data_IF_800529944326
#
_entry.id   IF_800529944326
#
_cell.length_a   1.000
_cell.length_b   1.000
_cell.length_c   1.000
_cell.angle_alpha   90.00
_cell.angle_beta   90.00
_cell.angle_gamma   90.00
#
_symmetry.space_group_name_H-M   'P 1'
#
loop_
_entity.id
_entity.type
_entity.pdbx_description
1 polymer ?
#
# COMPACT_ATOMS: atom_id res chain seq x y z
N UNK A 1 -1.48 14.77 14.11
CA UNK A 1 -0.43 13.25 13.29
C UNK A 1 -1.71 12.62 13.72
N UNK A 2 -1.88 12.14 11.96
CA UNK A 2 -2.39 11.24 11.28
C UNK A 2 -2.13 10.05 11.71
N UNK A 3 -2.59 9.45 12.67
CA UNK A 3 -2.32 8.15 13.17
C UNK A 3 -3.45 6.50 13.37
N UNK A 4 -3.53 5.68 13.02
CA UNK A 4 -4.02 4.72 12.91
C UNK A 4 -3.32 3.14 13.93
N UNK A 5 -4.46 2.99 14.73
CA UNK A 5 -3.78 0.93 14.99
C UNK A 5 -5.26 0.33 14.63
N UNK A 6 -4.90 -0.56 14.37
CA UNK A 6 -5.77 -1.61 13.75
C UNK A 6 -5.45 -3.02 14.45
N UNK A 7 -6.57 -3.33 15.15
CA UNK A 7 -6.32 -5.09 15.74
C UNK A 7 -7.84 -6.13 15.20
N UNK A 8 -7.62 -7.00 14.26
CA UNK A 8 -7.92 -7.86 13.46
C UNK A 8 -8.17 -9.56 13.54
N UNK A 9 -9.00 -10.13 14.41
CA UNK A 9 -8.70 -11.29 14.49
C UNK A 9 -9.42 -12.41 13.98
N UNK A 10 -9.59 -13.23 13.66
CA UNK A 10 -10.11 -14.48 12.65
C UNK A 10 -9.86 -15.85 12.73
N UNK A 11 -10.61 -16.52 11.91
CA UNK A 11 -9.42 -18.23 12.39
C UNK A 11 -8.40 -18.87 11.54
N UNK A 12 -7.94 -17.80 10.72
CA UNK A 12 -6.88 -17.58 9.55
C UNK A 12 -6.08 -16.77 10.29
N UNK A 13 -6.10 -15.76 10.73
CA UNK A 13 -5.10 -14.61 10.98
C UNK A 13 -5.21 -13.97 12.24
N UNK A 14 -4.17 -13.13 12.86
CA UNK A 14 -4.26 -12.69 14.19
C UNK A 14 -3.41 -11.43 14.05
N UNK A 15 -4.01 -10.34 13.64
CA UNK A 15 -2.75 -9.02 13.11
C UNK A 15 -3.03 -7.75 14.03
N UNK A 16 -1.84 -6.99 14.56
CA UNK A 16 -2.11 -5.74 14.87
C UNK A 16 -1.16 -4.89 14.05
N UNK A 17 -1.73 -3.87 13.42
CA UNK A 17 -1.26 -2.83 12.40
C UNK A 17 -1.05 -1.44 13.00
N UNK A 18 0.04 -0.70 13.43
CA UNK A 18 -0.08 1.00 13.46
C UNK A 18 0.53 1.89 12.32
N UNK A 19 0.03 3.03 12.42
CA UNK A 19 0.39 3.31 11.06
C UNK A 19 0.66 5.09 11.50
N UNK A 20 1.72 5.41 10.95
CA UNK A 20 1.47 7.32 11.42
C UNK A 20 1.99 7.69 9.93
N UNK A 21 0.97 8.81 9.12
CA UNK A 21 1.10 9.01 7.58
C UNK A 21 2.61 9.90 7.64
N UNK A 22 2.23 10.55 9.26
CA UNK A 22 3.69 11.77 9.12
C UNK A 22 4.57 11.25 10.13
N UNK A 23 5.25 10.31 9.36
CA UNK A 23 6.48 9.56 9.90
C UNK A 23 7.33 10.14 9.18
N UNK A 24 8.78 8.90 9.47
CA UNK A 24 10.27 9.14 9.04
C UNK A 24 10.59 7.74 7.98
N UNK A 25 9.59 7.06 8.27
CA UNK A 25 9.66 5.82 7.33
C UNK A 25 10.19 4.94 8.43
N UNK A 26 10.30 4.39 9.60
CA UNK A 26 10.49 3.25 10.30
C UNK A 26 9.46 2.36 10.10
N UNK A 27 9.97 1.34 10.22
CA UNK A 27 9.33 -0.11 9.93
C UNK A 27 9.70 -1.03 10.89
N UNK A 28 8.55 -2.02 11.60
CA UNK A 28 8.71 -2.78 12.12
C UNK A 28 7.62 -4.34 11.65
N UNK A 29 8.36 -4.98 11.05
CA UNK A 29 7.15 -5.53 10.14
C UNK A 29 7.66 -7.45 10.41
N UNK A 30 6.52 -7.74 10.55
CA UNK A 30 6.79 -9.64 11.10
C UNK A 30 5.29 -10.24 10.59
N UNK A 31 5.04 -10.51 9.59
CA UNK A 31 3.86 -11.80 8.99
C UNK A 31 3.72 -12.59 8.74
N UNK A 32 5.25 -13.43 8.88
CA UNK A 32 5.48 -14.88 8.63
C UNK A 32 5.80 -15.10 6.89
N UNK A 33 4.86 -13.87 5.98
CA UNK A 33 5.67 -14.08 4.85
C UNK A 33 6.92 -13.29 4.89
N UNK A 34 8.21 -13.88 4.55
CA UNK A 34 9.16 -12.79 3.98
C UNK A 34 9.39 -11.89 3.06
N UNK A 35 8.76 -12.33 1.37
CA UNK A 35 8.86 -11.42 0.52
C UNK A 35 8.25 -10.33 0.87
N UNK A 36 6.89 -10.63 1.85
CA UNK A 36 5.41 -9.38 2.01
C UNK A 36 6.30 -8.75 3.40
N UNK A 37 6.99 -8.96 3.93
CA UNK A 37 7.92 -7.97 4.98
C UNK A 37 8.99 -7.39 4.56
N UNK A 38 9.89 -7.31 3.48
CA UNK A 38 10.15 -6.77 2.57
C UNK A 38 9.82 -5.81 2.08
N UNK A 39 8.90 -6.03 1.61
CA UNK A 39 7.54 -5.04 0.50
C UNK A 39 7.16 -4.02 1.33
N UNK A 40 6.79 -4.32 2.98
CA UNK A 40 6.23 -3.29 3.59
C UNK A 40 7.37 -2.73 4.25
N UNK A 41 8.23 -3.20 4.33
CA UNK A 41 9.31 -2.58 4.99
C UNK A 41 9.98 -1.23 3.57
N UNK A 42 10.06 -1.75 2.81
CA UNK A 42 10.43 -0.65 1.67
C UNK A 42 9.26 0.09 1.45
N UNK A 43 7.94 0.00 1.68
CA UNK A 43 6.97 0.73 1.16
C UNK A 43 6.77 2.03 2.64
N UNK A 44 6.74 1.15 3.66
CA UNK A 44 7.28 2.40 4.93
C UNK A 44 8.35 3.28 4.77
N UNK A 45 9.50 3.26 4.37
CA UNK A 45 10.25 3.61 4.12
C UNK A 45 10.26 4.39 3.11
N UNK A 46 9.42 4.07 1.99
CA UNK A 46 9.94 5.20 0.39
C UNK A 46 8.18 5.78 0.80
N UNK A 47 7.91 5.77 1.21
CA UNK A 47 6.52 6.12 1.98
C UNK A 47 6.73 7.70 2.97
N UNK A 48 7.68 7.29 3.37
CA UNK A 48 7.93 7.93 4.64
C UNK A 48 7.05 8.04 5.89
N UNK A 49 6.06 6.28 5.59
CA UNK A 49 5.38 6.74 7.13
C UNK A 49 6.13 5.57 8.06
N UNK A 50 5.84 5.49 9.08
CA UNK A 50 5.96 4.70 10.37
C UNK A 50 4.66 3.42 10.10
N UNK A 51 5.24 2.51 10.48
CA UNK A 51 4.43 1.47 10.10
C UNK A 51 5.08 0.07 10.97
N UNK A 52 4.22 -0.31 12.11
CA UNK A 52 4.50 -1.53 12.23
C UNK A 52 2.84 -2.45 12.02
N UNK A 53 3.43 -3.78 11.95
CA UNK A 53 2.56 -5.28 11.44
C UNK A 53 3.47 -6.21 12.38
N UNK A 54 2.52 -6.66 13.13
CA UNK A 54 2.55 -8.30 13.90
C UNK A 54 1.43 -8.87 12.68
N UNK A 55 1.58 -9.89 12.24
CA UNK A 55 0.49 -11.03 11.65
C UNK A 55 0.88 -12.63 12.77
N UNK A 56 0.39 -13.20 12.65
CA UNK A 56 0.39 -14.95 13.10
C UNK A 56 -1.14 -14.75 11.95
N UNK A 57 -0.54 -15.68 10.87
CA UNK A 57 -1.41 -16.46 10.15
C UNK A 57 -1.26 -17.62 9.47
N UNK A 58 -1.88 -18.62 9.42
CA UNK A 58 -1.51 -19.82 9.02
C UNK A 58 -1.45 -20.32 7.72
N UNK A 59 -0.02 -19.72 7.90
CA UNK A 59 1.21 -19.93 6.54
C UNK A 59 1.51 -21.38 6.13
N UNK A 60 0.96 -22.10 6.76
CA UNK A 60 1.23 -23.94 6.25
C UNK A 60 -0.13 -24.16 5.72
N UNK A 61 -0.88 -23.24 4.68
CA UNK A 61 -1.80 -23.83 3.79
C UNK A 61 -1.20 -22.58 2.65
N UNK A 62 -0.67 -21.72 2.65
CA UNK A 62 -0.07 -20.88 1.88
C UNK A 62 0.07 -19.18 2.40
N UNK A 63 0.41 -18.40 1.69
CA UNK A 63 0.91 -17.14 1.88
C UNK A 63 -0.78 -16.11 1.94
N UNK A 64 -1.76 -16.71 1.34
CA UNK A 64 -3.01 -15.67 0.60
C UNK A 64 -3.45 -14.66 1.82
N UNK A 65 -3.79 -15.89 3.02
CA UNK A 65 -4.95 -15.39 3.66
C UNK A 65 -4.35 -13.87 4.70
N UNK A 66 -3.29 -14.16 4.82
CA UNK A 66 -1.79 -13.15 5.64
C UNK A 66 -1.69 -12.07 4.48
N UNK A 67 -1.64 -12.09 3.52
CA UNK A 67 -1.57 -10.88 2.42
C UNK A 67 -2.60 -10.34 1.94
N UNK A 68 -3.43 -11.08 1.81
CA UNK A 68 -4.66 -10.11 1.58
C UNK A 68 -5.48 -9.28 3.28
N UNK A 69 -5.43 -9.94 4.20
CA UNK A 69 -5.64 -9.36 5.54
C UNK A 69 -4.81 -8.40 6.19
N UNK A 70 -3.54 -8.50 5.67
CA UNK A 70 -2.71 -7.66 6.00
C UNK A 70 -3.10 -6.19 5.16
N UNK A 71 -3.34 -6.23 3.62
CA UNK A 71 -3.68 -5.12 2.85
C UNK A 71 -5.02 -4.49 3.57
N UNK A 72 -5.73 -5.45 3.89
CA UNK A 72 -6.72 -5.25 4.54
C UNK A 72 -7.01 -4.10 5.40
N UNK A 73 -5.93 -4.64 6.57
CA UNK A 73 -5.53 -3.91 7.63
C UNK A 73 -4.65 -2.84 7.71
N UNK A 74 -4.08 -2.48 6.59
CA UNK A 74 -3.33 -1.30 5.98
C UNK A 74 -4.19 -0.15 5.50
N UNK A 75 -5.16 -1.01 4.49
CA UNK A 75 -6.06 -0.41 3.53
C UNK A 75 -6.55 0.51 5.27
N UNK A 76 -7.48 -0.17 6.28
CA UNK A 76 -8.23 0.43 6.87
C UNK A 76 -7.67 1.73 7.89
N UNK A 77 -6.10 1.06 8.03
CA UNK A 77 -5.14 2.11 8.76
C UNK A 77 -4.98 3.74 8.45
N UNK A 78 -5.00 3.36 6.82
CA UNK A 78 -4.49 4.56 5.88
C UNK A 78 -6.06 5.51 5.58
N UNK A 79 -7.27 4.92 5.76
CA UNK A 79 -8.50 4.86 5.84
C UNK A 79 -9.01 5.85 7.24
N UNK A 80 -8.72 5.29 8.28
CA UNK A 80 -8.73 5.73 9.74
C UNK A 80 -7.68 7.45 9.72
N UNK A 81 -6.36 6.91 9.40
CA UNK A 81 -5.74 8.45 9.50
C UNK A 81 -5.76 9.14 8.63
N UNK A 82 -6.17 8.82 7.58
CA UNK A 82 -6.60 10.53 6.67
C UNK A 82 -7.83 11.06 7.08
N UNK A 83 -8.66 10.34 8.23
CA UNK A 83 -10.21 11.09 8.39
C UNK A 83 -11.12 11.42 7.62
N UNK A 84 -11.63 12.88 7.74
CA UNK A 84 -12.41 13.66 6.72
C UNK A 84 -11.73 14.38 5.39
N UNK A 85 -10.15 13.80 5.16
CA UNK A 85 -9.63 13.96 3.78
C UNK A 85 -9.13 15.77 3.82
N UNK A 86 -9.29 16.59 5.03
CA UNK A 86 -9.19 17.64 4.47
C UNK A 86 -7.64 17.89 4.22
N UNK A 87 -7.60 18.97 3.63
CA UNK A 87 -5.68 19.60 3.37
C UNK A 87 -5.35 18.84 2.49
N UNK A 88 -5.39 17.89 1.65
CA UNK A 88 -4.53 16.82 1.33
C UNK A 88 -4.67 17.07 -0.17
N UNK A 89 -3.13 16.66 -0.25
CA UNK A 89 -2.99 17.10 -2.18
C UNK A 89 -3.91 16.22 -2.80
N UNK A 90 -4.18 15.05 -2.69
CA UNK A 90 -5.34 14.03 -3.18
C UNK A 90 -5.16 13.19 -4.22
N UNK A 91 -3.86 13.75 -5.06
CA UNK A 91 -3.38 12.66 -6.61
C UNK A 91 -1.73 12.43 -6.12
N UNK A 92 -1.30 11.49 -6.48
CA UNK A 92 0.15 11.59 -6.44
C UNK A 92 0.64 10.77 -7.84
N UNK A 93 1.72 10.74 -8.26
CA UNK A 93 2.47 9.50 -8.84
C UNK A 93 3.46 9.82 -8.89
N UNK A 94 3.81 8.67 -9.23
CA UNK A 94 5.44 8.25 -8.92
C UNK A 94 5.91 7.10 -10.63
N UNK A 95 6.83 7.52 -11.61
CA UNK A 95 7.50 6.34 -12.32
C UNK A 95 8.66 5.67 -11.73
N UNK A 96 9.07 4.53 -11.20
CA UNK A 96 10.29 4.54 -10.28
C UNK A 96 11.01 3.18 -11.19
N UNK A 97 12.30 3.98 -11.20
CA UNK A 97 13.10 2.84 -12.35
C UNK A 97 13.95 2.11 -10.83
N UNK A 98 13.74 0.61 -11.60
CA UNK A 98 14.81 -0.27 -10.40
C UNK A 98 15.82 -1.15 -11.79
N UNK A 99 16.93 -1.04 -11.50
CA UNK A 99 17.32 -1.31 -12.80
C UNK A 99 16.62 -1.28 -14.40
N UNK A 100 16.57 -3.34 -14.90
CA UNK A 100 16.03 -3.20 -15.95
C UNK A 100 14.38 -2.99 -15.89
N UNK A 101 13.95 -2.82 -14.55
CA UNK A 101 12.11 -2.50 -14.28
C UNK A 101 11.74 -0.87 -14.16
N UNK A 102 11.08 -0.85 -14.59
CA UNK A 102 10.41 0.74 -14.68
C UNK A 102 8.64 0.27 -14.43
N UNK A 103 8.09 1.00 -13.22
CA UNK A 103 7.18 1.00 -12.39
C UNK A 103 6.25 2.48 -12.37
N UNK A 104 5.38 2.55 -13.48
CA UNK A 104 4.76 3.67 -12.87
C UNK A 104 2.91 3.17 -11.91
N UNK A 105 3.13 4.15 -11.08
CA UNK A 105 1.40 4.67 -10.18
C UNK A 105 1.24 5.60 -10.26
N UNK A 106 0.02 5.38 -10.06
CA UNK A 106 -1.16 6.80 -9.81
C UNK A 106 -2.32 6.64 -8.80
N UNK A 107 -2.13 7.45 -8.51
CA UNK A 107 -3.35 7.92 -6.84
C UNK A 107 -4.51 8.92 -6.93
N UNK A 108 -5.47 8.90 -7.25
CA UNK A 108 -6.85 9.05 -6.56
C UNK A 108 -7.36 9.03 -5.28
N UNK A 109 -7.29 9.78 -4.13
CA UNK A 109 -8.21 8.85 -2.84
C UNK A 109 -9.36 9.72 -3.23
N UNK A 110 -10.49 9.53 -4.06
CA UNK A 110 -11.28 9.97 -4.54
C UNK A 110 -12.48 9.63 -3.50
N UNK A 111 -12.36 8.43 -3.10
CA UNK A 111 -13.60 8.04 -2.03
C UNK A 111 -14.32 6.77 -2.83
N UNK A 112 -13.64 6.21 -4.13
CA UNK A 112 -14.32 5.40 -4.68
C UNK A 112 -13.08 4.20 -5.12
N UNK A 113 -13.37 3.29 -4.63
CA UNK A 113 -12.49 1.79 -4.96
C UNK A 113 -12.52 0.84 -6.44
N UNK A 114 -11.03 1.64 -6.72
CA UNK A 114 -10.85 0.82 -8.32
C UNK A 114 -9.25 0.51 -7.75
N UNK A 115 -8.73 -0.58 -8.68
CA UNK A 115 -7.19 -0.81 -8.88
C UNK A 115 -7.24 -1.34 -10.32
N UNK A 116 -6.62 -0.54 -11.34
CA UNK A 116 -6.13 -0.84 -12.26
C UNK A 116 -4.30 -1.26 -12.41
N UNK A 117 -4.72 -2.61 -12.41
CA UNK A 117 -3.64 -3.45 -12.04
C UNK A 117 -2.86 -3.54 -13.49
N UNK A 118 -1.71 -3.79 -13.99
CA UNK A 118 -1.07 -4.20 -15.12
C UNK A 118 0.50 -4.57 -15.47
N UNK A 119 0.99 -5.23 -14.15
CA UNK A 119 2.24 -5.93 -13.89
C UNK A 119 2.58 -6.61 -14.59
N UNK A 120 2.09 -7.70 -15.05
CA UNK A 120 2.06 -8.75 -16.15
C UNK A 120 3.65 -9.72 -15.19
N UNK A 121 3.76 -9.90 -13.95
CA UNK A 121 5.10 -10.52 -13.77
C UNK A 121 5.04 -11.69 -14.21
N UNK A 122 6.32 -12.34 -14.57
CA UNK A 122 6.67 -13.17 -15.65
C UNK A 122 6.70 -14.22 -15.02
N UNK A 123 6.95 -14.72 -13.72
CA UNK A 123 7.06 -15.61 -12.82
C UNK A 123 6.13 -15.75 -11.62
N UNK A 124 5.47 -17.62 -12.06
CA UNK A 124 4.43 -17.61 -11.03
C UNK A 124 5.03 -17.17 -9.25
N UNK A 125 6.01 -17.47 -9.07
CA UNK A 125 7.02 -17.19 -7.45
C UNK A 125 8.18 -16.37 -7.81
N UNK A 126 8.50 -15.77 -6.68
CA UNK A 126 9.73 -14.91 -6.10
C UNK A 126 10.01 -15.92 -4.67
N UNK A 127 10.86 -16.47 -4.97
CA UNK A 127 10.90 -17.29 -3.83
C UNK A 127 9.82 -18.45 -3.28
N UNK A 128 9.31 -18.27 -2.03
CA UNK A 128 7.96 -18.70 -1.68
C UNK A 128 6.64 -18.28 -1.82
N UNK A 129 7.09 -16.79 -2.55
CA UNK A 129 5.73 -16.26 -2.43
C UNK A 129 5.31 -16.50 -3.74
N UNK A 130 4.26 -16.68 -3.87
CA UNK A 130 2.95 -16.63 -5.39
C UNK A 130 2.52 -15.24 -5.93
N UNK A 131 3.39 -14.72 -6.89
CA UNK A 131 3.34 -13.76 -7.57
C UNK A 131 1.74 -12.74 -7.78
N UNK A 132 0.61 -13.60 -8.00
CA UNK A 132 -0.68 -12.91 -7.66
C UNK A 132 -0.88 -12.55 -6.41
N UNK A 133 -0.38 -12.79 -5.20
CA UNK A 133 -0.53 -12.12 -4.16
C UNK A 133 -0.04 -10.80 -4.11
N UNK A 134 0.68 -9.95 -4.70
CA UNK A 134 0.78 -8.92 -5.33
C UNK A 134 -0.59 -8.07 -5.38
N UNK A 135 -1.29 -8.35 -6.63
CA UNK A 135 -2.44 -7.86 -7.22
C UNK A 135 -3.51 -8.34 -6.07
N UNK A 136 -3.61 -9.13 -5.04
CA UNK A 136 -4.42 -9.58 -3.97
C UNK A 136 -4.15 -8.06 -2.90
N UNK A 137 -2.70 -8.00 -2.60
CA UNK A 137 -2.85 -7.05 -1.58
C UNK A 137 -3.38 -5.98 -1.71
N UNK A 138 -2.65 -5.47 -2.97
CA UNK A 138 -3.28 -3.93 -3.71
C UNK A 138 -4.64 -3.76 -3.66
N UNK A 139 -5.58 -5.09 -3.79
CA UNK A 139 -6.84 -4.81 -4.13
C UNK A 139 -7.91 -5.02 -2.74
N UNK A 140 -7.18 -5.68 -1.76
CA UNK A 140 -7.53 -5.67 -0.46
C UNK A 140 -7.05 -3.93 0.07
N UNK A 141 -6.11 -3.42 0.06
CA UNK A 141 -6.03 -1.98 0.48
C UNK A 141 -6.66 -1.46 -0.02
N UNK A 142 -7.06 -1.48 -1.62
CA UNK A 142 -7.95 0.01 -2.49
C UNK A 142 -9.54 -0.12 -1.61
N UNK A 143 -9.73 -1.73 -1.28
CA UNK A 143 -11.18 -1.88 -0.96
C UNK A 143 -10.90 -1.00 0.80
N UNK A 144 -10.39 -1.05 1.32
CA UNK A 144 -10.95 -0.54 2.69
C UNK A 144 -10.29 0.86 2.93
N UNK A 145 -9.49 1.20 1.69
CA UNK A 145 -9.35 2.28 1.40
C UNK A 145 -9.58 3.23 0.01
N UNK A 146 -11.01 3.82 0.10
CA UNK A 146 -11.40 4.07 -1.33
C UNK A 146 -10.88 5.04 -1.84
N UNK A 147 -9.78 4.49 -2.86
CA UNK A 147 -9.22 5.46 -3.81
C UNK A 147 -9.00 4.37 -4.96
N UNK A 148 -8.76 5.18 -6.45
CA UNK A 148 -8.66 4.99 -8.19
C UNK A 148 -6.72 4.73 -7.64
N UNK A 149 -6.29 3.48 -7.64
CA UNK A 149 -5.07 3.29 -7.66
C UNK A 149 -4.76 2.38 -9.64
N UNK A 150 -3.94 3.23 -10.01
CA UNK A 150 -3.15 2.51 -11.19
C UNK A 150 -1.82 2.12 -10.84
N UNK A 151 -1.64 0.44 -11.17
CA UNK A 151 0.12 0.49 -11.05
C UNK A 151 0.53 -0.72 -12.74
N UNK A 152 1.35 0.41 -13.14
CA UNK A 152 1.57 -0.16 -14.85
C UNK A 152 3.30 -0.53 -15.43
N UNK A 153 3.55 -2.04 -15.43
CA UNK A 153 4.61 -1.84 -15.48
C UNK A 153 4.89 -1.21 -17.09
N UNK A 154 5.84 -0.60 -17.18
CA UNK A 154 6.11 0.43 -18.26
C UNK A 154 7.72 -0.48 -19.14
N UNK A 155 8.61 -1.08 -18.29
CA UNK A 155 9.36 -2.18 -18.76
C UNK A 155 9.94 -2.99 -17.39
N UNK A 156 10.30 -3.92 -17.35
CA UNK A 156 11.07 -5.03 -16.62
C UNK A 156 10.59 -6.42 -17.15
N UNK A 157 11.65 -7.37 -16.73
CA UNK A 157 11.87 -8.71 -16.58
C UNK A 157 11.90 -9.69 -15.56
N UNK A 158 12.53 -9.21 -14.76
CA UNK A 158 13.07 -9.72 -13.32
C UNK A 158 11.57 -9.30 -12.49
N UNK A 159 10.71 -10.65 -12.37
CA UNK A 159 9.78 -10.57 -11.31
C UNK A 159 9.75 -9.61 -9.85
N UNK A 160 11.13 -10.30 -9.63
CA UNK A 160 11.24 -9.54 -7.95
C UNK A 160 11.59 -7.76 -7.96
N UNK A 161 12.48 -6.99 -8.70
CA UNK A 161 12.02 -5.98 -9.25
C UNK A 161 10.97 -5.42 -9.64
N UNK A 162 10.06 -5.88 -10.70
CA UNK A 162 8.99 -5.59 -10.36
C UNK A 162 7.80 -5.75 -9.58
N UNK A 163 8.15 -6.72 -8.84
CA UNK A 163 6.72 -6.38 -7.41
C UNK A 163 7.31 -5.31 -6.58
N UNK A 164 8.77 -4.81 -6.46
CA UNK A 164 9.41 -4.64 -5.55
C UNK A 164 9.63 -2.44 -6.02
N UNK A 165 9.80 -2.69 -7.12
CA UNK A 165 9.20 -1.52 -7.86
C UNK A 165 7.15 -0.80 -7.86
N UNK A 166 6.83 -1.78 -7.84
CA UNK A 166 5.15 -1.36 -7.74
C UNK A 166 5.26 -1.03 -5.93
N UNK A 167 5.64 -1.41 -5.25
CA UNK A 167 5.70 -1.25 -3.68
C UNK A 167 6.05 -0.06 -3.43
N UNK A 168 7.23 0.36 -3.96
CA UNK A 168 8.08 1.52 -3.87
C UNK A 168 7.86 2.74 -4.76
N UNK A 169 6.95 2.53 -5.75
CA UNK A 169 5.95 3.69 -6.86
C UNK A 169 4.82 3.76 -5.57
N UNK A 170 4.30 2.44 -5.97
CA UNK A 170 2.31 2.94 -4.92
C UNK A 170 3.01 3.68 -3.51
N UNK A 171 4.08 3.57 -3.00
CA UNK A 171 4.75 3.85 -1.46
C UNK A 171 4.86 6.02 -1.67
N UNK A 172 5.69 6.28 -3.02
CA UNK A 172 5.60 7.04 -3.31
C UNK A 172 4.97 8.15 -3.90
N UNK A 173 3.53 7.42 -4.70
CA UNK A 173 2.29 8.23 -4.86
C UNK A 173 1.06 8.65 -4.08
N UNK A 174 1.25 7.76 -2.76
CA UNK A 174 0.72 7.71 -1.94
C UNK A 174 1.54 8.87 -0.77
N UNK A 175 2.75 8.92 -0.74
CA UNK A 175 3.10 10.23 0.32
C UNK A 175 3.01 11.60 -0.63
N UNK A 176 2.96 11.69 -1.93
CA UNK A 176 2.37 12.86 -2.91
C UNK A 176 1.05 13.33 -2.39
N UNK A 177 -0.28 12.02 -2.77
CA UNK A 177 -1.62 12.18 -2.84
C UNK A 177 -1.59 12.65 -0.95
N UNK A 178 -1.28 12.14 0.26
CA UNK A 178 -1.36 12.65 1.33
C UNK A 178 -0.77 13.43 2.04
N UNK A 179 0.15 14.18 1.15
CA UNK A 179 0.54 15.51 1.46
C UNK A 179 -0.53 16.54 2.45
N UNK A 180 -0.01 17.70 2.92
CA UNK A 180 -0.58 18.33 3.12
C UNK A 180 -0.64 19.63 2.37
N UNK A 181 -1.64 20.12 1.94
CA UNK A 181 -1.54 21.87 0.93
C UNK A 181 -1.40 22.67 1.83
N UNK A 182 -0.21 23.28 2.65
CA UNK A 182 -0.35 24.31 3.31
C UNK A 182 -1.05 25.79 3.19
N UNK A 183 -1.21 25.81 1.87
CA UNK A 183 -1.91 26.70 1.34
C UNK A 183 -4.01 26.96 1.27
N UNK A 184 -4.21 25.61 1.60
CA UNK A 184 -5.34 25.05 1.43
C UNK A 184 -5.28 24.30 2.88
N UNK A 185 -4.89 24.39 4.35
CA UNK A 185 -4.78 23.21 5.23
C UNK A 185 -6.33 22.27 5.62
N UNK A 186 -7.81 22.83 5.37
CA UNK A 186 -8.51 23.36 5.82
C UNK A 186 -10.09 22.51 4.60
N UNK A 187 -9.10 22.90 3.50
CA UNK A 187 -10.09 22.68 2.21
C UNK A 187 -10.50 21.17 2.20
N UNK A 188 -11.53 20.45 1.44
CA UNK A 188 -11.73 19.35 0.87
C UNK A 188 -11.16 19.24 -0.24
N UNK A 189 -10.37 18.93 -1.34
CA UNK A 189 -9.63 18.63 -2.26
C UNK A 189 -10.70 18.61 -3.35
N UNK A 190 -12.10 18.62 -3.90
CA UNK A 190 -13.02 18.28 -4.35
C UNK A 190 -14.06 19.83 -4.61
N UNK A 191 -14.23 19.65 -5.96
CA UNK A 191 -15.43 20.94 -6.38
C UNK A 191 -16.76 20.28 -6.14
N UNK A 192 -16.64 19.45 -5.46
CA UNK A 192 -17.92 18.76 -4.74
C UNK A 192 -18.30 18.98 -3.29
N UNK A 193 -17.35 19.31 -2.93
CA UNK A 193 -17.02 19.76 -1.27
C UNK A 193 -16.78 18.09 -0.73
N UNK A 194 -17.15 17.39 -0.96
CA UNK A 194 -17.22 15.73 -0.43
C UNK A 194 -15.45 14.85 -1.35
N UNK A 195 -15.21 13.93 -0.61
CA UNK A 195 -14.71 12.95 -1.35
C UNK A 195 -15.30 11.39 -0.50
#
# INVERSE_FOLDING_TARGET
MRTAEIVRKTAETDIMLTLNLDGTGKAEISTGCGFLDHMLTLFAHHGSFDLTVKCQGDTWVDDHHTVEDVGICLGKAFADALGEKRGITRYGSFILPMDESLILSAVDISGRSYLGYDLQIPTFKIGTFDTELVEEFFLAFVRQCPMSLHIRKLAGTNSHHIAEGAFKSVARSLKAAVALDAKNPDAIPSTKGVL
#
